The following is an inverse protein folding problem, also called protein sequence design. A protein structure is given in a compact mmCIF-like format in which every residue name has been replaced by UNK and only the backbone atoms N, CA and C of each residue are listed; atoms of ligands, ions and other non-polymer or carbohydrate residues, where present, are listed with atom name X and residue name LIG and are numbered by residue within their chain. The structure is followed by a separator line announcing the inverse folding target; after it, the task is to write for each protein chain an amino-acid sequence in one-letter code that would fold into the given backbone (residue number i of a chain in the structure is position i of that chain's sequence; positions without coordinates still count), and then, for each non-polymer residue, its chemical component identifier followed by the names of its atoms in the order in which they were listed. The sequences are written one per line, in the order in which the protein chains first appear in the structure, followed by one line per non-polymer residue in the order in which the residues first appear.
data_IF_728462247084
#
_entry.id   IF_728462247084
#
_cell.length_a   1.000
_cell.length_b   1.000
_cell.length_c   1.000
_cell.angle_alpha   90.00
_cell.angle_beta   90.00
_cell.angle_gamma   90.00
#
_symmetry.space_group_name_H-M   'P 1'
#
loop_
_entity.id
_entity.type
_entity.pdbx_description
1 polymer ?
#
# COMPACT_ATOMS: atom_id res chain seq x y z
N UNK A 1 19.21 0.58 9.82
CA UNK A 1 17.75 0.98 9.65
C UNK A 1 16.93 0.21 10.99
N UNK A 2 16.86 0.85 11.97
CA UNK A 2 16.81 0.44 13.29
C UNK A 2 14.92 0.25 13.41
N UNK A 3 14.08 -1.11 13.44
CA UNK A 3 13.00 -1.02 13.52
C UNK A 3 12.39 -0.57 14.32
N UNK A 4 12.48 0.22 15.17
CA UNK A 4 11.76 1.00 16.05
C UNK A 4 10.85 2.45 16.06
N UNK A 5 11.08 2.47 14.19
CA UNK A 5 10.51 3.79 13.73
C UNK A 5 8.57 3.25 12.81
N UNK A 6 8.82 2.23 12.67
CA UNK A 6 7.49 1.63 12.16
C UNK A 6 6.45 1.47 12.92
N UNK A 7 6.21 1.39 14.29
CA UNK A 7 5.34 1.94 15.29
C UNK A 7 5.04 3.07 15.08
N UNK A 8 4.91 4.04 14.69
CA UNK A 8 4.97 5.32 14.85
C UNK A 8 3.95 6.29 13.00
N UNK A 9 4.15 5.12 12.31
CA UNK A 9 3.40 4.91 10.60
C UNK A 9 2.02 5.05 10.62
N UNK A 10 1.35 6.08 10.71
CA UNK A 10 -0.06 6.02 10.65
C UNK A 10 -0.84 7.05 9.12
N UNK A 11 0.26 6.57 8.45
CA UNK A 11 -0.12 7.19 6.56
C UNK A 11 0.46 5.92 6.06
N UNK A 12 -0.26 5.38 5.30
CA UNK A 12 -0.29 3.92 4.31
C UNK A 12 -0.32 4.43 2.43
N UNK A 13 0.38 4.04 1.60
CA UNK A 13 -0.03 3.75 0.57
C UNK A 13 -0.74 2.82 0.41
N UNK A 14 -1.44 2.20 -0.68
CA UNK A 14 -2.72 1.18 -0.71
C UNK A 14 -2.70 1.20 -2.60
N UNK A 15 -1.47 -0.01 -3.22
CA UNK A 15 -1.79 0.17 -4.65
C UNK A 15 -2.47 -0.62 -4.90
N UNK A 16 -2.99 -0.51 -6.47
CA UNK A 16 -3.86 -1.22 -7.00
C UNK A 16 -5.59 -1.26 -6.41
N UNK A 17 -5.62 -0.32 -5.56
CA UNK A 17 -6.95 -0.13 -5.47
C UNK A 17 -8.01 0.31 -6.18
N UNK A 18 -8.70 -0.25 -7.08
CA UNK A 18 -9.69 -0.13 -7.94
C UNK A 18 -8.46 0.44 -9.71
N UNK A 19 -7.39 0.27 -9.57
CA UNK A 19 -6.52 0.84 -10.50
C UNK A 19 -5.89 1.85 -10.13
N UNK A 20 -6.22 2.29 -8.53
CA UNK A 20 -5.50 3.03 -8.30
C UNK A 20 -4.73 3.45 -7.00
N UNK A 21 -3.67 4.48 -6.44
CA UNK A 21 -3.35 4.18 -5.07
C UNK A 21 -3.71 4.94 -4.55
N UNK A 22 -4.16 4.46 -3.64
CA UNK A 22 -5.35 4.76 -2.02
C UNK A 22 -4.00 5.39 -0.94
N UNK A 23 -4.06 6.71 -0.05
CA UNK A 23 -3.62 6.85 0.80
C UNK A 23 -4.57 6.87 2.01
N UNK A 24 -4.43 6.14 3.02
CA UNK A 24 -5.27 5.97 4.31
C UNK A 24 -4.46 6.41 5.47
N UNK A 25 -5.13 7.19 6.36
CA UNK A 25 -4.67 6.63 7.75
C UNK A 25 -5.15 6.00 8.30
N UNK A 26 -3.99 5.15 8.91
CA UNK A 26 -4.31 3.95 10.16
C UNK A 26 -3.02 3.16 10.61
N UNK A 27 -2.74 2.80 11.61
CA UNK A 27 -1.67 1.98 12.56
C UNK A 27 -1.29 0.39 11.69
N UNK A 28 -0.55 -0.17 12.05
CA UNK A 28 -0.02 -1.71 11.53
C UNK A 28 -0.65 -2.39 12.72
N UNK A 29 -1.00 -3.96 11.68
CA UNK A 29 -2.11 -4.61 12.74
C UNK A 29 -3.48 -4.03 13.07
N UNK A 30 -3.76 -2.86 12.69
CA UNK A 30 -5.15 -2.28 13.29
C UNK A 30 -5.76 -2.17 12.13
N UNK A 31 -7.48 -2.77 12.52
CA UNK A 31 -8.86 -2.60 11.57
C UNK A 31 -8.73 -1.03 11.78
N UNK A 32 -9.13 -0.72 10.30
CA UNK A 32 -9.61 0.15 9.56
C UNK A 32 -10.78 0.14 8.94
N UNK A 33 -11.59 1.40 8.43
CA UNK A 33 -12.63 1.57 7.57
C UNK A 33 -12.04 3.03 6.88
N UNK A 34 -12.25 3.07 5.77
CA UNK A 34 -12.04 4.21 4.82
C UNK A 34 -13.14 4.33 3.52
N UNK A 35 -13.41 5.48 3.52
CA UNK A 35 -14.61 6.26 2.33
C UNK A 35 -13.75 6.75 1.45
N UNK A 36 -13.72 6.70 0.15
CA UNK A 36 -13.54 7.94 -0.48
C UNK A 36 -14.48 8.09 -1.63
N UNK A 37 -15.15 9.66 -1.09
CA UNK A 37 -16.23 9.62 -2.31
C UNK A 37 -15.95 9.97 -3.52
N UNK A 38 -17.24 9.50 -4.30
CA UNK A 38 -16.93 10.35 -6.19
C UNK A 38 -16.34 11.67 -6.46
N UNK A 39 -16.55 12.57 -5.36
CA UNK A 39 -15.91 13.99 -6.03
C UNK A 39 -14.90 13.82 -5.67
N UNK A 40 -13.69 13.22 -4.63
CA UNK A 40 -12.23 13.05 -4.84
C UNK A 40 -12.00 11.99 -5.23
N UNK A 41 -11.92 10.60 -5.51
CA UNK A 41 -11.67 9.38 -6.29
C UNK A 41 -12.50 9.32 -7.61
N UNK A 42 -13.49 9.77 -7.98
CA UNK A 42 -13.99 9.54 -9.58
C UNK A 42 -15.10 8.45 -9.35
N UNK A 43 -14.95 8.16 -8.50
CA UNK A 43 -15.81 6.70 -8.14
C UNK A 43 -15.76 6.69 -6.46
N UNK A 44 -16.71 6.02 -6.23
CA UNK A 44 -17.30 5.73 -4.69
C UNK A 44 -16.34 4.44 -4.14
N UNK A 45 -15.61 4.63 -2.92
CA UNK A 45 -14.16 3.21 -2.90
C UNK A 45 -14.73 3.31 -1.79
N UNK A 46 -14.82 1.99 -0.88
CA UNK A 46 -14.93 1.25 0.45
C UNK A 46 -13.86 0.73 0.82
N UNK A 47 -13.26 0.82 1.63
CA UNK A 47 -12.14 -0.08 1.99
C UNK A 47 -12.33 -0.56 3.51
N UNK A 48 -11.93 -2.06 3.73
CA UNK A 48 -12.03 -1.84 5.08
C UNK A 48 -11.01 -3.22 5.42
N UNK A 49 -10.30 -3.35 6.17
CA UNK A 49 -9.35 -4.38 6.62
C UNK A 49 -8.19 -3.98 7.52
N UNK A 50 -6.84 -4.50 6.93
CA UNK A 50 -5.34 -3.99 7.92
C UNK A 50 -4.66 -4.32 6.87
N UNK A 51 -3.71 -3.15 7.58
CA UNK A 51 -2.31 -3.31 7.14
C UNK A 51 -1.23 -4.20 8.09
N UNK A 52 -0.41 -4.73 7.59
CA UNK A 52 0.46 -5.71 8.05
C UNK A 52 1.81 -5.99 7.37
N UNK A 53 2.75 -6.41 8.17
CA UNK A 53 4.11 -6.79 7.91
C UNK A 53 3.78 -8.04 7.51
N UNK A 54 4.52 -8.87 6.32
CA UNK A 54 4.41 -10.01 5.70
C UNK A 54 5.70 -10.64 5.54
N UNK A 55 5.83 -12.25 4.84
CA UNK A 55 7.42 -12.56 4.65
C UNK A 55 7.49 -11.84 3.44
N UNK A 56 8.43 -11.84 3.13
CA UNK A 56 9.24 -11.40 1.71
C UNK A 56 8.90 -12.41 0.40
N UNK A 57 8.40 -13.34 0.46
CA UNK A 57 7.53 -14.15 -0.17
C UNK A 57 6.28 -14.28 -0.54
N UNK A 58 5.20 -13.95 0.44
CA UNK A 58 3.95 -13.45 0.47
C UNK A 58 4.13 -12.09 -0.68
N UNK A 59 4.56 -11.43 0.06
CA UNK A 59 4.87 -9.90 -0.80
C UNK A 59 5.14 -9.65 -2.17
N UNK A 60 6.29 -10.75 -2.55
CA UNK A 60 6.46 -10.95 -3.76
C UNK A 60 5.15 -11.37 -4.69
N UNK A 61 4.44 -12.69 -4.11
CA UNK A 61 3.33 -12.94 -4.80
C UNK A 61 1.79 -11.91 -4.81
N UNK A 62 1.98 -11.44 -3.70
CA UNK A 62 0.77 -9.88 -4.13
C UNK A 62 1.48 -8.98 -5.30
N UNK A 63 2.58 -8.92 -5.23
CA UNK A 63 3.26 -7.81 -6.07
C UNK A 63 2.89 -8.69 -7.53
N UNK A 64 3.51 -9.82 -7.97
CA UNK A 64 3.47 -10.43 -9.02
C UNK A 64 1.64 -10.27 -9.48
N UNK A 65 1.13 -10.73 -8.92
CA UNK A 65 -0.66 -10.86 -9.05
C UNK A 65 -0.95 -9.53 -9.39
N UNK A 66 -0.78 -8.30 -8.46
CA UNK A 66 -1.05 -7.00 -8.68
C UNK A 66 -0.98 -6.56 -9.91
N UNK A 67 0.70 -6.98 -10.65
CA UNK A 67 1.29 -6.61 -11.80
C UNK A 67 0.41 -7.23 -13.21
N UNK A 68 0.25 -8.25 -13.01
CA UNK A 68 -0.51 -9.08 -13.88
C UNK A 68 -1.86 -8.37 -14.06
N UNK A 69 -2.27 -7.62 -13.24
CA UNK A 69 -3.92 -7.35 -13.42
C UNK A 69 -3.58 -5.60 -14.08
N UNK A 70 -2.58 -5.19 -13.94
CA UNK A 70 -2.35 -3.98 -13.93
C UNK A 70 -0.61 -3.36 -13.78
N UNK A 71 -0.74 -3.04 -14.98
CA UNK A 71 0.95 -3.47 -15.60
C UNK A 71 1.56 -1.92 -14.99
N UNK A 72 1.01 -0.98 -15.37
CA UNK A 72 1.50 0.28 -14.86
C UNK A 72 2.39 0.17 -13.03
N UNK A 73 1.86 -0.79 -12.26
CA UNK A 73 2.15 -1.19 -10.49
C UNK A 73 4.05 -1.26 -11.50
N UNK A 74 4.65 -1.96 -12.33
CA UNK A 74 6.10 -2.45 -12.67
C UNK A 74 6.78 -1.54 -12.22
N UNK A 75 6.45 -0.40 -11.78
CA UNK A 75 7.42 0.68 -11.26
C UNK A 75 7.44 0.35 -9.49
N UNK A 76 6.86 -1.05 -9.05
CA UNK A 76 6.98 -1.53 -7.49
C UNK A 76 7.84 -2.47 -7.73
N UNK A 77 7.73 -3.28 -8.79
CA UNK A 77 9.30 -4.48 -8.91
C UNK A 77 10.48 -3.80 -8.48
N UNK A 78 10.63 -2.48 -8.93
CA UNK A 78 12.10 -2.29 -8.65
C UNK A 78 12.35 -1.68 -6.90
N UNK A 79 11.19 -2.06 -6.18
CA UNK A 79 11.61 -1.61 -4.68
C UNK A 79 12.18 -2.61 -3.77
N UNK A 80 12.92 -2.03 -2.92
CA UNK A 80 13.09 -3.21 -1.46
C UNK A 80 12.21 -2.26 -0.17
N UNK A 81 11.17 -2.34 -0.52
CA UNK A 81 10.22 -1.94 0.85
C UNK A 81 9.84 -2.81 1.67
N UNK A 82 9.79 -2.52 2.93
CA UNK A 82 9.58 -3.23 4.11
C UNK A 82 8.00 -4.04 3.85
N UNK A 83 8.16 -5.12 3.59
CA UNK A 83 6.98 -6.40 2.99
C UNK A 83 5.73 -5.69 3.63
N UNK A 84 4.86 -4.94 3.55
CA UNK A 84 3.82 -4.25 3.76
C UNK A 84 2.42 -4.62 3.06
N UNK A 85 1.30 -5.35 3.15
CA UNK A 85 0.17 -6.00 2.69
C UNK A 85 -1.02 -5.39 2.95
N UNK A 86 -2.30 -4.97 2.91
CA UNK A 86 -3.34 -4.81 2.53
C UNK A 86 -4.25 -5.91 2.60
N UNK A 87 -4.80 -6.28 3.59
CA UNK A 87 -5.58 -7.33 3.49
C UNK A 87 -7.18 -7.35 3.79
N UNK A 88 -7.62 -7.50 2.90
CA UNK A 88 -9.51 -6.94 3.44
C UNK A 88 -10.27 -7.15 2.27
N UNK A 89 -11.12 -5.90 1.95
CA UNK A 89 -12.10 -5.23 1.20
C UNK A 89 -12.63 -4.27 0.29
N UNK A 90 -12.13 -4.31 -0.92
CA UNK A 90 -12.55 -3.05 -1.44
C UNK A 90 -14.08 -3.07 -2.27
N UNK A 91 -14.44 -2.34 -1.98
CA UNK A 91 -16.23 -2.22 -2.21
C UNK A 91 -16.96 -3.89 -1.84
N UNK A 92 -16.50 -4.20 -0.66
CA UNK A 92 -16.98 -5.76 -0.49
C UNK A 92 -16.21 -6.71 -1.21
N UNK A 93 -15.31 -7.07 -2.29
CA UNK A 93 -14.73 -7.49 -2.68
C UNK A 93 -13.56 -8.03 -1.96
N UNK A 94 -13.23 -8.97 -1.35
CA UNK A 94 -11.61 -9.18 -0.46
C UNK A 94 -10.55 -9.23 -1.99
N UNK A 95 -9.63 -9.03 -1.13
CA UNK A 95 -8.17 -8.35 -1.76
C UNK A 95 -7.51 -8.34 -0.89
N UNK A 96 -6.20 -8.87 -1.73
CA UNK A 96 -4.75 -9.02 -0.92
C UNK A 96 -4.17 -7.54 -2.12
N UNK A 97 -3.21 -6.10 -1.50
CA UNK A 97 -2.93 -5.46 -2.19
C UNK A 97 -1.67 -5.04 -1.47
N UNK A 98 -0.36 -4.42 -2.56
CA UNK A 98 0.57 -4.05 -1.62
C UNK A 98 0.60 -2.91 -0.82
N UNK A 99 0.94 -2.81 -0.14
CA UNK A 99 1.39 -1.42 0.38
C UNK A 99 2.86 -0.86 0.72
N UNK A 100 2.69 0.81 1.31
CA UNK A 100 3.99 1.20 1.33
C UNK A 100 3.78 2.28 2.55
N UNK A 101 4.52 2.52 3.44
CA UNK A 101 4.66 3.49 4.40
C UNK A 101 4.61 5.03 3.71
N UNK A 102 4.18 6.05 3.89
CA UNK A 102 4.29 7.29 3.28
C UNK A 102 5.57 7.54 3.55
N UNK A 103 6.30 7.10 4.57
CA UNK A 103 7.87 7.60 4.73
C UNK A 103 8.92 6.82 3.67
N UNK A 104 8.59 5.65 3.56
CA UNK A 104 9.28 4.75 3.04
C UNK A 104 9.02 5.14 1.44
N UNK A 105 8.09 5.42 0.71
CA UNK A 105 7.77 6.19 -0.14
C UNK A 105 8.59 7.77 -0.14
N UNK A 106 8.80 8.62 1.00
CA UNK A 106 9.18 10.06 0.42
C UNK A 106 10.79 9.44 0.49
N UNK A 107 11.64 8.60 1.46
CA UNK A 107 12.93 8.51 1.19
C UNK A 107 13.26 8.07 0.16
N UNK A 108 12.34 6.99 -0.54
CA UNK A 108 12.71 6.35 -1.89
C UNK A 108 12.67 8.02 -2.99
N UNK A 109 11.56 8.60 -2.68
CA UNK A 109 12.00 9.69 -3.69
C UNK A 109 12.98 10.54 -3.59
N UNK A 110 13.41 10.71 -2.44
CA UNK A 110 14.66 11.27 -2.64
C UNK A 110 15.85 10.72 -2.42
N UNK A 111 15.76 9.28 -2.78
CA UNK A 111 16.90 8.42 -3.00
C UNK A 111 17.12 8.23 -4.34
N UNK A 112 16.05 8.27 -5.11
CA UNK A 112 15.95 8.11 -6.66
C UNK A 112 16.02 9.16 -7.52
N UNK A 113 15.39 10.54 -6.71
CA UNK A 113 15.34 11.40 -7.62
C UNK A 113 16.08 13.06 -7.10
N UNK A 114 16.50 12.94 -6.23
CA UNK A 114 17.42 13.68 -5.64
C UNK A 114 18.59 13.51 -5.53
N UNK A 115 19.42 12.44 -5.38
CA UNK A 115 20.54 12.43 -5.36
C UNK A 115 21.44 13.27 -4.50
N UNK A 116 21.01 13.15 -3.28
CA UNK A 116 21.68 14.05 -2.02
C UNK A 116 22.44 12.82 -1.05
#
# INVERSE_FOLDING_TARGET
MEPENIHREDRFMIYNVMGKSIMVETYLNEKFKFICPIEECGENIEIEGVIKIVSLEEYKQVLKETVKKNKEFEVIKTLNPTPLIFDGTVNGKRVKLPAESVQSLAKRFVDTFLNL
#
